data_IF_566872371676
#
_entry.id   IF_566872371676
#
_cell.length_a   1.000
_cell.length_b   1.000
_cell.length_c   1.000
_cell.angle_alpha   90.00
_cell.angle_beta   90.00
_cell.angle_gamma   90.00
#
_symmetry.space_group_name_H-M   'P 1'
#
loop_
_entity.id
_entity.type
_entity.pdbx_description
1 polymer ?
#
# COMPACT_ATOMS: atom_id res chain seq x y z
N UNK A 1 52.61 45.40 -10.84
CA UNK A 1 53.78 45.34 -9.75
C UNK A 1 53.99 44.41 -9.14
N UNK A 2 54.33 43.33 -8.49
CA UNK A 2 53.60 42.78 -6.97
C UNK A 2 54.85 43.49 -5.94
N UNK A 3 54.85 43.28 -4.54
CA UNK A 3 55.70 41.70 -4.12
C UNK A 3 55.19 40.92 -3.51
N UNK A 4 55.03 39.62 -3.71
CA UNK A 4 54.57 38.59 -2.71
C UNK A 4 55.16 38.50 -1.48
N UNK A 5 54.64 37.94 -0.49
CA UNK A 5 55.16 37.38 0.65
C UNK A 5 54.64 35.52 1.01
N UNK A 6 55.78 34.70 0.87
CA UNK A 6 55.48 33.59 1.01
C UNK A 6 55.65 33.35 2.74
N UNK A 7 54.84 32.19 3.38
CA UNK A 7 55.44 32.05 4.65
C UNK A 7 55.00 30.38 4.32
N UNK A 8 56.47 29.38 4.23
CA UNK A 8 56.02 28.09 4.18
C UNK A 8 56.85 27.47 5.64
N UNK A 9 56.39 26.51 6.43
CA UNK A 9 57.08 26.22 7.09
C UNK A 9 55.95 24.77 7.27
N UNK A 10 56.33 23.31 6.80
CA UNK A 10 57.15 22.25 7.63
C UNK A 10 56.10 21.75 8.34
N UNK A 11 55.70 20.56 7.95
CA UNK A 11 55.62 19.26 8.54
C UNK A 11 56.00 18.86 9.97
N UNK A 12 55.15 17.79 10.32
CA UNK A 12 56.03 17.18 11.52
C UNK A 12 55.10 15.55 11.33
N UNK A 13 55.56 14.58 11.02
CA UNK A 13 55.31 13.36 11.37
C UNK A 13 55.73 13.07 12.72
N UNK A 14 54.73 12.11 13.17
CA UNK A 14 55.10 10.60 14.20
C UNK A 14 54.43 9.38 14.40
N UNK A 15 54.70 8.51 13.37
CA UNK A 15 54.27 7.25 14.02
C UNK A 15 54.79 6.81 15.48
N UNK A 16 53.93 5.11 16.06
CA UNK A 16 54.55 4.35 16.22
C UNK A 16 53.27 4.08 17.69
N UNK A 17 52.41 3.10 17.02
CA UNK A 17 51.99 2.03 17.18
C UNK A 17 52.42 1.44 18.52
N UNK A 18 51.40 0.73 19.23
CA UNK A 18 51.81 -0.63 20.16
C UNK A 18 50.76 -1.43 20.21
N UNK A 19 50.62 -2.92 19.62
CA UNK A 19 50.18 -3.68 20.18
C UNK A 19 49.88 -4.43 21.53
N UNK A 20 48.49 -4.37 22.26
CA UNK A 20 48.43 -4.74 23.14
C UNK A 20 47.40 -6.22 23.29
N UNK A 21 48.23 -7.37 23.26
CA UNK A 21 47.39 -8.70 23.70
C UNK A 21 47.29 -8.91 24.72
N UNK A 22 46.07 -9.38 25.22
CA UNK A 22 45.77 -10.03 26.77
C UNK A 22 44.35 -10.96 26.22
N UNK A 23 44.98 -12.19 27.00
CA UNK A 23 44.45 -13.61 26.93
C UNK A 23 43.20 -13.51 28.02
N UNK A 24 41.94 -14.45 28.38
CA UNK A 24 41.73 -15.33 29.23
C UNK A 24 40.49 -15.01 30.02
N UNK A 25 39.62 -16.11 30.37
CA UNK A 25 38.64 -16.39 30.96
C UNK A 25 37.24 -17.53 29.91
N UNK A 26 37.86 -18.83 29.82
CA UNK A 26 36.91 -19.67 29.91
C UNK A 26 35.72 -19.47 31.07
N UNK A 27 34.23 -19.82 31.27
CA UNK A 27 33.12 -19.94 32.25
C UNK A 27 32.48 -20.06 32.26
N UNK A 28 32.05 -21.94 31.71
CA UNK A 28 31.39 -22.66 31.38
C UNK A 28 30.73 -23.55 32.87
N UNK A 29 29.26 -23.17 33.64
CA UNK A 29 29.04 -24.30 34.43
C UNK A 29 27.34 -24.07 33.93
N UNK A 30 26.78 -25.18 34.23
CA UNK A 30 25.19 -24.90 33.81
C UNK A 30 24.20 -25.08 34.55
N UNK A 31 22.54 -24.61 34.34
CA UNK A 31 22.02 -24.31 35.02
C UNK A 31 20.78 -24.96 34.02
N UNK A 32 20.07 -26.11 34.13
CA UNK A 32 19.21 -26.85 33.88
C UNK A 32 17.78 -26.03 34.14
N UNK A 33 17.01 -25.67 33.22
CA UNK A 33 15.68 -25.10 32.97
C UNK A 33 14.86 -25.30 32.42
N UNK A 34 13.64 -25.96 32.82
CA UNK A 34 12.84 -27.62 31.97
C UNK A 34 12.21 -26.56 31.00
N UNK A 35 11.58 -27.17 30.17
CA UNK A 35 11.09 -27.28 29.04
C UNK A 35 9.68 -26.99 28.95
N UNK A 36 8.89 -25.75 29.17
CA UNK A 36 7.53 -25.97 29.43
C UNK A 36 7.29 -25.26 27.79
N UNK A 37 6.78 -27.11 27.01
CA UNK A 37 5.97 -26.70 26.20
C UNK A 37 4.30 -26.00 26.63
N UNK A 38 4.33 -24.42 26.53
CA UNK A 38 3.02 -24.02 27.12
C UNK A 38 2.15 -24.31 25.21
N UNK A 39 1.18 -25.35 25.33
CA UNK A 39 0.42 -25.18 23.76
C UNK A 39 -0.58 -23.87 23.84
N UNK A 40 -0.11 -22.97 23.56
CA UNK A 40 -0.75 -21.56 23.07
C UNK A 40 -2.08 -21.92 22.33
N UNK A 41 -3.31 -22.04 23.50
CA UNK A 41 -4.82 -22.12 22.98
C UNK A 41 -4.69 -20.93 22.10
N UNK A 42 -4.87 -20.22 20.59
CA UNK A 42 -5.31 -19.67 19.57
C UNK A 42 -6.80 -19.55 19.94
N UNK A 43 -7.54 -18.70 21.02
CA UNK A 43 -8.53 -18.58 21.32
C UNK A 43 -8.77 -17.37 20.07
N UNK A 44 -9.55 -18.07 18.96
CA UNK A 44 -10.30 -18.06 17.73
C UNK A 44 -11.07 -16.33 17.98
N UNK A 45 -10.48 -15.05 17.04
CA UNK A 45 -11.42 -13.89 16.82
C UNK A 45 -12.73 -14.89 15.53
N UNK A 46 -13.58 -13.68 15.46
CA UNK A 46 -14.36 -14.00 14.59
C UNK A 46 -13.54 -14.18 13.05
N UNK A 47 -14.14 -16.00 12.47
CA UNK A 47 -13.55 -16.52 11.81
C UNK A 47 -14.04 -15.62 10.35
N UNK A 48 -12.94 -15.47 9.47
CA UNK A 48 -13.37 -14.70 8.11
C UNK A 48 -14.29 -15.07 7.46
N UNK A 49 -15.50 -14.51 6.87
CA UNK A 49 -17.29 -15.58 6.00
C UNK A 49 -15.97 -15.99 4.76
N UNK A 50 -16.09 -17.66 4.89
CA UNK A 50 -15.56 -17.87 3.78
C UNK A 50 -17.11 -18.43 2.90
N UNK A 51 -16.63 -18.64 1.39
CA UNK A 51 -17.00 -19.02 0.22
C UNK A 51 -17.21 -20.68 0.50
N UNK A 52 -18.28 -21.32 0.75
CA UNK A 52 -18.15 -22.87 0.45
C UNK A 52 -18.03 -23.21 -1.67
N UNK A 53 -17.51 -23.63 -2.00
CA UNK A 53 -17.10 -24.30 -3.15
C UNK A 53 -16.98 -25.55 -3.88
N UNK A 54 -17.71 -26.55 -2.27
CA UNK A 54 -18.05 -27.68 -2.79
C UNK A 54 -19.54 -28.27 -2.70
N UNK A 55 -20.47 -27.26 -2.84
CA UNK A 55 -22.14 -27.57 -3.33
C UNK A 55 -22.19 -28.11 -4.46
N UNK A 56 -23.49 -28.64 -5.17
CA UNK A 56 -24.41 -28.58 -5.81
C UNK A 56 -24.24 -28.09 -6.99
N UNK A 57 -23.67 -26.55 -7.34
CA UNK A 57 -24.12 -25.73 -8.25
C UNK A 57 -22.87 -24.57 -8.42
N UNK A 58 -21.59 -25.38 -8.16
CA UNK A 58 -20.10 -24.64 -8.37
C UNK A 58 -19.59 -25.21 -9.66
N UNK A 59 -19.61 -24.82 -10.86
CA UNK A 59 -18.90 -25.32 -12.22
C UNK A 59 -17.44 -24.83 -12.13
N UNK A 60 -16.71 -25.55 -12.87
CA UNK A 60 -15.11 -26.36 -12.27
C UNK A 60 -14.80 -25.37 -13.76
N UNK A 61 -13.97 -24.54 -14.13
CA UNK A 61 -13.59 -24.29 -15.26
C UNK A 61 -12.19 -24.03 -14.81
N UNK A 62 -11.51 -24.78 -15.76
CA UNK A 62 -10.11 -24.69 -16.23
C UNK A 62 -9.44 -24.06 -17.40
N UNK A 63 -8.84 -23.19 -16.52
CA UNK A 63 -7.89 -21.86 -17.37
C UNK A 63 -7.10 -22.35 -18.24
N UNK A 64 -7.15 -21.91 -19.51
CA UNK A 64 -6.66 -21.91 -20.56
C UNK A 64 -6.32 -20.30 -21.44
N UNK A 65 -5.13 -20.11 -21.98
CA UNK A 65 -5.10 -18.97 -22.29
C UNK A 65 -6.02 -18.80 -23.88
N UNK A 66 -6.22 -17.83 -23.77
CA UNK A 66 -7.24 -17.96 -25.09
C UNK A 66 -8.79 -17.98 -24.85
N UNK A 67 -9.07 -19.03 -23.53
CA UNK A 67 -10.51 -19.59 -23.53
C UNK A 67 -11.18 -18.47 -22.73
N UNK A 68 -12.15 -18.50 -23.56
CA UNK A 68 -13.04 -17.39 -22.43
C UNK A 68 -14.02 -17.98 -21.83
N UNK A 69 -14.14 -17.27 -20.52
CA UNK A 69 -15.36 -17.91 -19.78
C UNK A 69 -17.30 -18.00 -20.08
N UNK A 70 -17.28 -17.39 -20.99
CA UNK A 70 -18.69 -17.82 -21.32
C UNK A 70 -18.87 -18.36 -22.53
N UNK A 71 -17.75 -18.72 -23.56
CA UNK A 71 -17.68 -19.92 -24.26
C UNK A 71 -18.19 -21.05 -23.92
N UNK A 72 -17.21 -21.54 -22.91
CA UNK A 72 -16.85 -23.03 -22.08
C UNK A 72 -17.84 -23.43 -20.93
N UNK A 73 -18.69 -22.41 -20.62
CA UNK A 73 -19.67 -23.03 -19.41
C UNK A 73 -21.12 -22.49 -19.89
N UNK A 74 -22.34 -23.19 -20.26
CA UNK A 74 -23.65 -22.58 -20.32
C UNK A 74 -24.10 -21.81 -18.82
N UNK A 75 -23.81 -20.67 -18.68
CA UNK A 75 -23.62 -19.46 -17.78
C UNK A 75 -25.38 -19.34 -17.41
N UNK A 76 -25.34 -19.36 -15.97
CA UNK A 76 -26.51 -18.92 -15.46
C UNK A 76 -26.77 -18.31 -14.67
N UNK A 77 -27.68 -17.30 -14.29
CA UNK A 77 -27.82 -16.35 -13.11
C UNK A 77 -27.31 -16.22 -12.04
N UNK A 78 -26.71 -16.54 -10.79
CA UNK A 78 -26.44 -16.56 -9.64
C UNK A 78 -25.50 -17.95 -9.29
N UNK A 79 -25.16 -18.57 -10.54
CA UNK A 79 -24.18 -19.32 -10.63
C UNK A 79 -23.05 -19.03 -10.18
N UNK A 80 -22.01 -20.14 -9.08
CA UNK A 80 -20.67 -19.75 -8.83
C UNK A 80 -19.80 -20.74 -9.83
N UNK A 81 -18.88 -20.24 -10.14
CA UNK A 81 -17.66 -20.61 -11.29
C UNK A 81 -16.52 -20.84 -10.37
N UNK A 82 -15.54 -21.74 -9.87
CA UNK A 82 -14.55 -22.22 -9.62
C UNK A 82 -13.66 -22.28 -10.83
N UNK A 83 -12.98 -21.04 -11.14
CA UNK A 83 -11.77 -20.73 -12.01
C UNK A 83 -10.56 -21.39 -11.60
N UNK A 84 -9.80 -22.40 -11.98
CA UNK A 84 -8.76 -22.70 -11.83
C UNK A 84 -7.35 -22.83 -12.60
N UNK A 85 -6.61 -21.34 -12.60
CA UNK A 85 -5.35 -21.29 -13.00
C UNK A 85 -3.85 -21.80 -12.45
N UNK A 86 -3.66 -22.60 -13.12
CA UNK A 86 -2.02 -23.21 -13.12
C UNK A 86 -0.94 -22.20 -12.64
N UNK A 87 -0.26 -22.45 -12.06
CA UNK A 87 1.33 -21.16 -11.86
C UNK A 87 1.95 -21.15 -13.18
N UNK A 88 1.96 -21.64 -14.36
CA UNK A 88 2.36 -21.62 -15.36
C UNK A 88 1.78 -20.51 -16.54
N UNK A 89 0.62 -20.05 -15.99
CA UNK A 89 -0.50 -19.50 -16.75
C UNK A 89 -0.04 -17.94 -15.63
N UNK A 90 0.50 -17.80 -14.73
CA UNK A 90 0.60 -16.71 -13.81
C UNK A 90 1.47 -15.95 -14.03
N UNK A 91 2.46 -15.40 -15.11
CA UNK A 91 3.37 -15.16 -15.55
C UNK A 91 2.88 -13.70 -16.46
N UNK A 92 3.19 -12.61 -16.46
CA UNK A 92 3.51 -11.18 -16.98
C UNK A 92 3.41 -11.50 -18.51
N UNK A 93 3.90 -12.61 -18.85
CA UNK A 93 3.63 -13.22 -20.39
C UNK A 93 2.80 -13.40 -20.85
N UNK A 94 1.48 -14.08 -20.17
CA UNK A 94 0.15 -14.00 -20.58
C UNK A 94 -0.20 -13.12 -21.27
N UNK A 95 -1.21 -13.58 -22.44
CA UNK A 95 -1.52 -13.08 -23.89
C UNK A 95 -2.59 -11.97 -23.42
N UNK A 96 -3.28 -12.81 -22.48
CA UNK A 96 -4.66 -11.98 -21.68
C UNK A 96 -4.60 -10.65 -20.81
N UNK A 97 -3.36 -10.52 -20.50
CA UNK A 97 -2.64 -9.54 -19.83
C UNK A 97 -2.00 -8.49 -20.49
N UNK A 98 -1.50 -9.02 -21.52
CA UNK A 98 -0.78 -8.16 -22.52
C UNK A 98 -1.81 -7.20 -23.81
N UNK A 99 -2.43 -8.46 -24.24
CA UNK A 99 -4.05 -7.81 -24.94
C UNK A 99 -4.74 -6.61 -23.62
N UNK A 100 -5.01 -6.75 -22.69
CA UNK A 100 -5.40 -6.13 -21.82
C UNK A 100 -6.84 -6.98 -22.08
N UNK A 101 -7.25 -7.85 -22.16
CA UNK A 101 -8.70 -8.53 -22.30
C UNK A 101 -9.21 -8.90 -20.68
N UNK A 102 -9.82 -7.54 -20.36
CA UNK A 102 -10.48 -7.05 -19.53
C UNK A 102 -11.52 -6.08 -19.78
N UNK A 103 -12.96 -6.55 -19.17
CA UNK A 103 -13.65 -5.43 -19.99
C UNK A 103 -14.45 -5.03 -18.49
N UNK A 104 -14.50 -4.05 -17.90
CA UNK A 104 -15.21 -3.40 -16.79
C UNK A 104 -14.34 -3.19 -15.38
N UNK A 105 -15.38 -2.98 -14.48
CA UNK A 105 -14.69 -2.83 -12.61
C UNK A 105 -15.45 -3.27 -12.48
N UNK A 106 -15.10 -4.32 -11.30
CA UNK A 106 -15.50 -5.11 -10.37
C UNK A 106 -16.75 -5.76 -10.94
N UNK A 107 -17.34 -5.55 -12.09
CA UNK A 107 -18.39 -6.20 -12.85
C UNK A 107 -17.52 -6.21 -13.94
N UNK A 108 -17.29 -8.06 -14.42
CA UNK A 108 -16.68 -8.19 -15.98
C UNK A 108 -17.44 -8.62 -16.75
N UNK A 109 -17.37 -8.80 -18.22
CA UNK A 109 -18.21 -9.52 -19.22
C UNK A 109 -17.45 -10.98 -19.01
N UNK A 110 -18.09 -11.92 -19.29
CA UNK A 110 -17.98 -13.23 -19.35
C UNK A 110 -16.64 -13.53 -20.44
N UNK A 111 -16.37 -12.61 -21.44
CA UNK A 111 -15.28 -12.81 -22.53
C UNK A 111 -14.17 -12.46 -21.52
N UNK A 112 -13.68 -11.60 -20.29
CA UNK A 112 -12.83 -10.97 -20.18
C UNK A 112 -11.81 -12.38 -19.37
N UNK A 113 -10.95 -12.17 -19.69
CA UNK A 113 -9.84 -12.97 -19.24
C UNK A 113 -9.52 -13.58 -17.80
N UNK A 114 -9.68 -14.33 -16.87
CA UNK A 114 -9.75 -14.97 -15.35
C UNK A 114 -8.24 -14.51 -14.90
N UNK A 115 -6.97 -14.24 -15.73
CA UNK A 115 -6.02 -13.73 -15.24
C UNK A 115 -5.83 -12.37 -15.12
N UNK A 116 -6.35 -11.62 -16.31
CA UNK A 116 -6.26 -9.94 -16.12
C UNK A 116 -7.52 -9.93 -15.32
N UNK A 117 -8.41 -10.42 -14.73
CA UNK A 117 -9.76 -10.00 -13.39
C UNK A 117 -8.76 -9.93 -12.43
N UNK A 118 -8.22 -11.11 -12.41
CA UNK A 118 -7.31 -11.63 -11.02
C UNK A 118 -6.23 -10.20 -10.86
N UNK A 119 -5.68 -10.05 -11.90
CA UNK A 119 -5.07 -8.60 -11.69
C UNK A 119 -5.48 -7.43 -11.25
N UNK A 120 -6.52 -7.16 -12.29
CA UNK A 120 -7.25 -6.19 -11.97
C UNK A 120 -8.16 -5.83 -10.91
N UNK A 121 -8.09 -7.14 -9.65
CA UNK A 121 -9.12 -7.05 -8.25
C UNK A 121 -7.87 -6.62 -7.54
N UNK A 122 -6.14 -7.28 -7.77
CA UNK A 122 -5.33 -6.80 -7.03
C UNK A 122 -5.35 -8.63 -6.16
N UNK A 123 -6.05 -9.62 -6.84
CA UNK A 123 -5.96 -11.09 -6.53
C UNK A 123 -4.35 -11.32 -6.42
N UNK A 124 -3.76 -11.00 -7.59
CA UNK A 124 -2.42 -11.74 -7.90
C UNK A 124 -1.89 -10.79 -8.56
N UNK A 125 -0.58 -10.21 -8.54
CA UNK A 125 0.35 -9.83 -9.28
C UNK A 125 1.37 -10.94 -10.17
N UNK A 126 1.25 -10.43 -11.45
CA UNK A 126 2.16 -11.49 -12.14
C UNK A 126 3.66 -11.03 -12.07
N UNK A 127 4.59 -11.61 -11.64
CA UNK A 127 6.12 -12.34 -12.20
C UNK A 127 6.19 -12.65 -13.07
N UNK A 128 7.43 -11.84 -13.88
CA UNK A 128 8.46 -12.86 -14.66
C UNK A 128 8.16 -14.27 -14.62
N UNK A 129 8.35 -14.90 -13.36
CA UNK A 129 8.78 -15.78 -13.17
C UNK A 129 8.05 -16.54 -12.93
N UNK A 130 7.16 -17.96 -13.17
CA UNK A 130 5.84 -18.53 -12.63
C UNK A 130 5.74 -18.71 -10.98
N UNK A 131 5.33 -18.34 -10.29
CA UNK A 131 4.94 -18.40 -8.82
C UNK A 131 5.48 -20.01 -8.55
N UNK A 132 6.07 -19.99 -7.14
CA UNK A 132 6.29 -21.12 -6.23
C UNK A 132 4.71 -22.18 -5.75
N UNK A 133 3.67 -21.75 -5.91
CA UNK A 133 2.59 -22.27 -5.81
C UNK A 133 1.90 -23.38 -6.90
N UNK A 134 1.21 -24.02 -6.83
CA UNK A 134 0.46 -25.12 -7.78
C UNK A 134 -0.23 -24.41 -8.60
N UNK A 135 -1.42 -23.74 -7.78
CA UNK A 135 -2.62 -23.13 -8.87
C UNK A 135 -3.12 -22.36 -8.24
N UNK A 136 -3.97 -20.74 -8.70
CA UNK A 136 -4.87 -20.09 -8.09
C UNK A 136 -6.01 -20.54 -8.41
N UNK A 137 -6.97 -20.25 -7.21
CA UNK A 137 -8.46 -20.68 -7.61
C UNK A 137 -9.44 -19.02 -7.48
N UNK A 138 -10.06 -18.62 -8.02
CA UNK A 138 -10.90 -18.06 -8.07
C UNK A 138 -12.20 -18.38 -8.36
N UNK A 139 -12.83 -17.64 -7.26
CA UNK A 139 -14.25 -17.78 -7.12
C UNK A 139 -15.55 -16.24 -7.65
N UNK A 140 -16.18 -16.98 -8.99
CA UNK A 140 -16.89 -15.93 -9.87
C UNK A 140 -18.21 -16.50 -9.86
N UNK A 141 -18.70 -15.54 -9.28
CA UNK A 141 -20.29 -14.89 -9.34
C UNK A 141 -20.79 -14.24 -10.69
N UNK A 142 -21.87 -15.50 -11.23
CA UNK A 142 -22.56 -15.23 -12.33
C UNK A 142 -23.75 -13.46 -11.60
N UNK A 143 -23.56 -12.49 -12.60
CA UNK A 143 -24.74 -11.72 -12.13
C UNK A 143 -25.70 -11.38 -13.49
N UNK A 144 -26.73 -10.77 -13.59
CA UNK A 144 -27.65 -10.58 -14.70
C UNK A 144 -26.71 -9.68 -15.52
N UNK A 145 -27.18 -8.88 -16.58
CA UNK A 145 -26.39 -8.03 -17.96
C UNK A 145 -26.22 -6.67 -17.27
N UNK A 146 -25.25 -6.53 -16.77
CA UNK A 146 -25.29 -4.86 -17.02
C UNK A 146 -25.25 -3.97 -17.89
N UNK A 147 -26.06 -2.70 -17.89
CA UNK A 147 -26.13 -1.99 -18.96
C UNK A 147 -24.43 -1.15 -19.46
N UNK A 148 -23.99 -1.45 -18.36
CA UNK A 148 -22.29 -0.72 -19.05
C UNK A 148 -21.43 -0.95 -17.68
N UNK A 149 -20.60 -1.66 -18.37
CA UNK A 149 -18.72 -2.08 -17.50
C UNK A 149 -17.93 -0.66 -17.83
N UNK A 150 -17.82 -0.01 -17.01
CA UNK A 150 -16.94 1.21 -16.53
C UNK A 150 -15.65 1.00 -17.47
N UNK A 151 -14.37 1.49 -17.39
CA UNK A 151 -13.38 1.37 -17.45
C UNK A 151 -12.40 1.68 -16.29
N UNK A 152 -11.86 0.93 -15.58
CA UNK A 152 -10.64 2.01 -14.22
C UNK A 152 -9.44 0.86 -14.39
N UNK A 153 -8.28 1.84 -14.03
CA UNK A 153 -7.06 1.33 -13.87
C UNK A 153 -6.76 1.01 -12.37
N UNK A 154 -6.48 -0.04 -12.31
CA UNK A 154 -5.83 -0.55 -10.84
C UNK A 154 -4.79 -1.99 -10.70
N UNK A 155 -4.49 -2.01 -10.19
CA UNK A 155 -2.88 -3.05 -9.81
C UNK A 155 -2.19 -3.28 -11.03
N UNK A 156 -2.07 -1.99 -11.79
CA UNK A 156 -0.99 -1.97 -12.84
C UNK A 156 -1.47 -2.26 -14.37
N UNK A 157 -3.06 -2.54 -14.47
CA UNK A 157 -3.39 -2.84 -15.58
C UNK A 157 -4.65 -2.21 -15.65
N UNK A 158 -4.92 -1.76 -16.65
CA UNK A 158 -6.25 -0.77 -17.25
C UNK A 158 -7.52 -1.43 -18.03
N UNK A 159 -8.29 -1.15 -17.51
CA UNK A 159 -9.65 -2.31 -17.90
C UNK A 159 -9.99 -1.88 -19.59
N UNK A 160 -10.91 -1.83 -20.62
CA UNK A 160 -11.67 -1.58 -21.35
C UNK A 160 -12.94 -1.38 -20.87
N UNK A 161 -13.82 -0.43 -21.41
CA UNK A 161 -15.08 -0.13 -21.29
C UNK A 161 -16.56 -0.66 -22.22
N UNK A 162 -17.02 -1.00 -21.67
CA UNK A 162 -18.23 -1.48 -22.98
C UNK A 162 -19.53 -1.26 -22.49
N UNK A 163 -20.11 -0.78 -23.84
CA UNK A 163 -21.63 -0.57 -23.42
C UNK A 163 -22.68 -2.00 -23.67
N UNK A 164 -23.81 -2.34 -22.90
CA UNK A 164 -25.03 -3.38 -22.99
C UNK A 164 -25.21 -3.41 -24.26
N UNK A 165 -25.16 -2.82 -25.21
CA UNK A 165 -25.61 -2.78 -26.56
C UNK A 165 -24.62 -3.89 -27.41
N UNK A 166 -23.37 -3.72 -26.80
CA UNK A 166 -21.84 -4.49 -27.61
C UNK A 166 -22.01 -5.81 -26.94
N UNK A 167 -22.05 -6.04 -25.66
CA UNK A 167 -22.38 -7.13 -25.21
C UNK A 167 -23.90 -7.96 -24.34
N UNK A 168 -24.11 -8.80 -25.07
CA UNK A 168 -25.80 -9.26 -25.02
C UNK A 168 -25.47 -10.52 -23.65
N UNK A 169 -24.20 -9.92 -22.95
CA UNK A 169 -23.54 -11.42 -21.83
C UNK A 169 -23.72 -11.06 -20.74
N UNK A 170 -23.70 -11.97 -19.66
CA UNK A 170 -23.94 -12.52 -18.33
C UNK A 170 -22.32 -11.19 -17.74
N UNK A 171 -22.45 -10.68 -16.30
CA UNK A 171 -21.49 -9.98 -15.65
C UNK A 171 -20.98 -11.11 -14.88
N UNK A 172 -19.91 -11.13 -14.06
CA UNK A 172 -18.99 -11.84 -13.78
C UNK A 172 -18.80 -10.75 -12.72
N UNK A 173 -18.60 -11.54 -11.59
CA UNK A 173 -17.88 -10.74 -10.14
C UNK A 173 -16.83 -11.85 -9.38
N UNK A 174 -15.48 -11.30 -8.94
CA UNK A 174 -14.70 -11.91 -8.33
C UNK A 174 -15.48 -11.64 -6.68
N UNK A 175 -16.14 -13.11 -5.83
CA UNK A 175 -16.32 -13.01 -4.64
C UNK A 175 -15.12 -13.47 -3.49
N UNK A 176 -14.41 -14.20 -4.52
CA UNK A 176 -13.08 -14.88 -3.24
C UNK A 176 -12.17 -15.19 -4.17
N UNK A 177 -10.93 -15.43 -3.49
CA UNK A 177 -9.86 -16.21 -4.28
C UNK A 177 -9.01 -17.46 -2.90
N UNK A 178 -8.43 -18.37 -3.53
CA UNK A 178 -7.38 -19.50 -2.51
C UNK A 178 -6.03 -19.69 -3.28
N UNK A 179 -4.96 -20.33 -2.58
CA UNK A 179 -3.67 -20.29 -3.33
C UNK A 179 -3.41 -21.83 -3.13
N UNK A 180 -3.15 -22.75 -4.03
CA UNK A 180 -2.89 -24.32 -4.11
C UNK A 180 -1.63 -24.55 -4.12
N UNK A 181 -1.08 -24.93 -2.72
CA UNK A 181 0.55 -25.02 -3.19
C UNK A 181 0.76 -26.56 -3.82
N UNK A 182 -0.09 -27.53 -3.32
CA UNK A 182 -0.31 -28.71 -4.15
C UNK A 182 -0.98 -29.14 -5.32
N UNK A 183 -1.08 -30.35 -5.73
CA UNK A 183 -2.20 -30.54 -6.60
C UNK A 183 -3.42 -31.22 -5.66
N UNK A 184 -3.00 -31.63 -4.19
CA UNK A 184 -3.84 -32.55 -3.36
C UNK A 184 -4.38 -31.01 -2.48
N UNK A 185 -3.85 -30.15 -2.72
CA UNK A 185 -4.69 -29.12 -1.84
C UNK A 185 -5.63 -28.53 -2.80
N UNK A 186 -5.55 -28.20 -3.96
CA UNK A 186 -6.07 -27.90 -5.27
C UNK A 186 -7.02 -28.65 -4.68
N UNK A 187 -7.44 -29.89 -4.99
CA UNK A 187 -8.65 -30.83 -4.37
C UNK A 187 -9.67 -30.96 -3.36
N UNK A 188 -8.83 -30.48 -2.61
CA UNK A 188 -9.43 -30.48 -1.02
C UNK A 188 -9.23 -28.87 -0.48
N UNK A 189 -9.29 -27.91 -1.24
CA UNK A 189 -9.83 -26.29 -1.83
C UNK A 189 -11.60 -26.60 -1.43
N UNK A 190 -12.36 -26.89 -0.34
CA UNK A 190 -13.75 -26.15 -0.71
C UNK A 190 -14.26 -25.11 -0.37
N UNK A 191 -13.21 -24.17 0.55
CA UNK A 191 -13.54 -23.00 0.93
C UNK A 191 -12.45 -21.68 0.77
N UNK A 192 -13.26 -20.85 0.17
CA UNK A 192 -12.45 -19.40 -0.39
C UNK A 192 -13.07 -17.94 0.57
N UNK A 193 -11.67 -17.80 0.73
CA UNK A 193 -12.03 -16.52 1.94
C UNK A 193 -12.77 -15.23 1.32
N UNK A 194 -14.01 -14.60 1.56
CA UNK A 194 -14.69 -14.00 0.69
C UNK A 194 -13.66 -12.45 0.58
N UNK A 195 -13.87 -12.05 -0.41
CA UNK A 195 -12.90 -10.46 -0.33
C UNK A 195 -14.21 -9.28 -0.10
N UNK A 196 -13.01 -8.65 1.14
CA UNK A 196 -14.36 -7.51 1.36
C UNK A 196 -13.78 -6.36 -0.04
N UNK A 197 -14.88 -5.62 -0.49
CA UNK A 197 -14.69 -5.04 -1.68
C UNK A 197 -13.38 -4.07 -0.93
N UNK A 198 -12.41 -4.13 -1.80
CA UNK A 198 -11.14 -2.81 -0.44
C UNK A 198 -11.73 -1.23 -1.36
N UNK A 199 -12.32 -0.59 -0.57
CA UNK A 199 -12.61 0.95 -0.98
C UNK A 199 -11.32 1.00 -1.77
N UNK A 200 -11.50 2.19 -2.79
CA UNK A 200 -10.45 2.58 -3.78
C UNK A 200 -9.43 3.20 -2.80
N UNK A 201 -8.45 2.52 -1.98
CA UNK A 201 -7.50 2.82 -1.76
C UNK A 201 -6.38 3.79 -2.67
N UNK A 202 -6.56 5.12 -2.10
CA UNK A 202 -5.52 6.07 -2.88
C UNK A 202 -4.42 5.58 -2.64
N UNK A 203 -3.87 5.42 -4.21
CA UNK A 203 -2.39 4.64 -4.12
C UNK A 203 -1.72 5.73 -3.72
N UNK A 204 -1.37 5.06 -2.24
CA UNK A 204 0.03 6.30 -1.93
C UNK A 204 1.08 5.12 -2.72
N UNK A 205 1.80 5.71 -3.68
CA UNK A 205 2.76 4.74 -4.13
C UNK A 205 3.77 4.51 -3.28
N UNK A 206 4.43 2.95 -3.21
CA UNK A 206 5.46 2.85 -2.80
C UNK A 206 5.37 2.45 -1.20
N UNK A 207 4.54 1.35 -0.53
CA UNK A 207 5.31 0.84 0.22
C UNK A 207 5.00 -0.45 0.30
N UNK A 208 4.64 -1.93 0.00
CA UNK A 208 5.06 -3.39 0.41
C UNK A 208 4.97 -4.12 1.09
N UNK A 209 5.57 -3.39 2.09
CA UNK A 209 6.01 -4.12 3.41
C UNK A 209 5.19 -3.23 4.74
N UNK A 210 4.20 -3.62 4.75
CA UNK A 210 3.13 -4.23 5.59
C UNK A 210 2.73 -5.71 6.52
N UNK A 211 3.73 -6.32 5.89
CA UNK A 211 4.19 -7.75 6.67
C UNK A 211 3.72 -7.81 7.99
N UNK A 212 4.67 -6.93 8.46
CA UNK A 212 4.61 -6.51 10.12
C UNK A 212 4.01 -5.30 10.81
N UNK A 213 2.63 -4.90 10.62
CA UNK A 213 2.51 -3.98 11.32
C UNK A 213 2.93 -4.14 12.97
N UNK A 214 3.80 -3.46 13.09
CA UNK A 214 4.15 -2.96 14.32
C UNK A 214 3.66 -1.65 15.36
N UNK A 215 2.04 -1.61 15.67
CA UNK A 215 1.68 -0.72 16.51
C UNK A 215 2.69 -0.17 17.69
N UNK A 216 2.94 1.29 17.98
CA UNK A 216 3.67 1.32 18.85
C UNK A 216 3.22 2.30 19.86
N UNK A 217 3.11 2.50 21.31
CA UNK A 217 2.05 2.52 22.28
C UNK A 217 2.70 3.88 22.93
N UNK A 218 2.57 4.97 22.60
CA UNK A 218 3.12 5.97 23.60
C UNK A 218 2.83 5.18 25.42
N UNK A 219 3.50 6.09 26.22
CA UNK A 219 3.39 6.09 27.75
C UNK A 219 1.83 6.55 27.53
N UNK A 220 0.84 7.21 27.18
CA UNK A 220 -0.11 7.66 27.15
C UNK A 220 -0.98 6.51 26.87
N UNK A 221 -0.71 5.05 26.33
CA UNK A 221 -1.22 3.95 25.78
C UNK A 221 -2.07 4.60 24.54
N UNK A 222 -1.59 5.78 23.85
CA UNK A 222 -2.01 6.20 22.26
C UNK A 222 -0.96 5.89 21.45
N UNK A 223 -2.04 4.87 20.21
CA UNK A 223 -0.80 4.67 18.93
C UNK A 223 0.11 5.61 18.25
N UNK A 224 1.17 5.36 18.52
CA UNK A 224 2.54 6.47 17.62
C UNK A 224 3.36 5.88 17.07
N UNK A 225 3.65 6.73 16.27
CA UNK A 225 4.73 6.12 14.60
C UNK A 225 5.69 5.79 15.48
N UNK A 226 6.68 4.73 15.10
CA UNK A 226 7.78 4.70 15.34
C UNK A 226 8.56 5.82 14.91
N UNK A 227 9.67 6.47 16.02
CA UNK A 227 10.42 7.72 15.40
C UNK A 227 11.75 6.95 14.64
N UNK A 228 11.56 7.91 13.57
CA UNK A 228 12.58 7.11 12.24
C UNK A 228 13.09 8.68 11.48
N UNK A 229 14.17 8.70 11.46
CA UNK A 229 14.37 9.68 10.25
C UNK A 229 13.63 10.10 9.30
N UNK A 230 12.92 9.17 8.61
CA UNK A 230 12.24 8.92 7.53
C UNK A 230 10.28 10.20 7.67
N UNK A 231 10.39 10.29 8.90
CA UNK A 231 9.19 11.13 9.38
C UNK A 231 9.48 12.69 9.70
N UNK A 232 11.00 12.61 9.79
CA UNK A 232 11.66 14.37 10.25
C UNK A 232 12.22 14.29 9.31
N UNK A 233 12.90 13.94 8.18
CA UNK A 233 13.66 14.17 7.21
C UNK A 233 12.65 14.16 6.05
N UNK A 234 11.51 14.47 6.44
CA UNK A 234 10.32 14.46 5.30
C UNK A 234 10.69 15.13 3.80
N UNK A 235 11.30 15.95 3.62
CA UNK A 235 11.88 16.34 2.02
C UNK A 235 13.54 15.79 1.61
N UNK A 236 14.54 15.46 2.56
CA UNK A 236 15.60 15.40 2.67
C UNK A 236 16.66 15.16 3.57
N UNK A 237 17.42 14.15 3.11
CA UNK A 237 18.26 13.52 4.97
C UNK A 237 19.28 15.02 5.21
N UNK A 238 19.26 16.17 4.65
CA UNK A 238 20.19 17.16 5.13
C UNK A 238 18.47 17.90 5.99
N UNK A 239 19.08 18.55 7.29
CA UNK A 239 18.46 19.20 8.24
C UNK A 239 18.02 20.32 7.62
N UNK A 240 18.67 21.01 6.86
CA UNK A 240 18.15 22.47 6.25
C UNK A 240 16.67 22.09 5.46
N UNK A 241 16.25 21.20 4.60
CA UNK A 241 15.51 20.78 4.09
C UNK A 241 13.85 20.36 5.00
N UNK A 242 14.26 19.66 6.25
CA UNK A 242 13.07 19.28 7.36
C UNK A 242 12.60 20.33 7.09
N UNK A 243 10.83 19.82 6.95
CA UNK A 243 9.82 20.80 7.49
C UNK A 243 9.91 21.68 8.56
N UNK A 244 10.40 20.97 9.99
CA UNK A 244 10.44 21.75 11.11
C UNK A 244 11.42 23.00 11.60
N UNK A 245 12.63 22.42 10.52
CA UNK A 245 13.32 23.55 9.96
C UNK A 245 13.03 24.74 9.61
N UNK A 246 12.66 24.70 8.61
CA UNK A 246 11.83 25.50 7.30
C UNK A 246 10.60 25.86 7.88
N UNK A 247 9.86 25.50 8.90
CA UNK A 247 8.85 26.22 9.44
C UNK A 247 9.27 27.74 10.63
N UNK A 248 10.61 27.73 10.78
CA UNK A 248 11.35 28.59 11.68
C UNK A 248 11.52 30.02 10.89
N UNK A 249 11.64 29.73 9.80
CA UNK A 249 11.58 30.62 8.25
C UNK A 249 10.84 31.24 7.44
N UNK A 250 9.79 30.04 7.24
CA UNK A 250 8.47 30.08 6.09
C UNK A 250 7.49 29.76 7.17
N UNK A 251 5.92 30.14 6.51
CA UNK A 251 4.56 29.56 7.19
C UNK A 251 4.35 28.95 5.97
N UNK A 252 3.81 27.79 6.53
CA UNK A 252 3.39 26.61 6.10
C UNK A 252 1.62 27.05 5.69
N UNK A 253 0.86 26.86 4.89
CA UNK A 253 -0.30 26.83 4.80
C UNK A 253 -1.10 25.54 4.12
N UNK A 254 -2.22 25.18 4.56
CA UNK A 254 -2.80 23.90 4.31
C UNK A 254 -4.52 23.90 3.97
N UNK A 255 -4.72 23.24 2.65
CA UNK A 255 -5.91 23.83 2.49
C UNK A 255 -7.02 22.41 2.45
N UNK A 256 -7.99 22.35 2.91
CA UNK A 256 -8.43 21.23 3.39
C UNK A 256 -9.42 21.09 2.24
N UNK A 257 -10.51 20.07 1.51
CA UNK A 257 -11.48 19.52 0.49
C UNK A 257 -12.57 20.87 0.61
N UNK A 258 -12.64 20.74 2.18
CA UNK A 258 -14.05 21.48 2.95
C UNK A 258 -13.61 23.22 2.32
N UNK A 259 -12.42 23.56 1.76
CA UNK A 259 -12.40 25.07 1.48
C UNK A 259 -11.64 25.17 2.50
N UNK A 260 -11.47 24.86 3.29
CA UNK A 260 -10.71 25.53 4.74
C UNK A 260 -9.40 25.83 4.16
N UNK A 261 -9.05 26.89 4.90
CA UNK A 261 -7.01 27.42 4.78
C UNK A 261 -6.73 27.37 6.36
N UNK A 262 -5.65 26.56 6.39
CA UNK A 262 -5.26 26.88 8.12
C UNK A 262 -3.42 26.85 7.19
N UNK A 263 -3.34 28.07 8.96
CA UNK A 263 -1.55 28.64 8.57
C UNK A 263 -1.25 27.86 9.89
N UNK A 264 -0.22 27.50 9.57
CA UNK A 264 0.77 27.06 10.23
C UNK A 264 2.17 27.86 10.46
N UNK A 265 2.17 28.78 11.60
CA UNK A 265 3.44 29.63 11.65
C UNK A 265 4.30 29.57 12.89
N UNK A 266 5.77 30.04 13.01
CA UNK A 266 6.22 29.99 13.94
C UNK A 266 6.38 30.92 15.08
N UNK A 267 6.16 31.85 16.45
CA UNK A 267 5.79 32.43 17.16
C UNK A 267 7.47 32.58 17.83
N UNK A 268 7.90 33.75 17.59
CA UNK A 268 8.84 34.62 18.29
C UNK A 268 8.48 34.47 19.92
N UNK A 269 8.72 33.89 20.42
CA UNK A 269 8.51 33.73 22.14
C UNK A 269 8.56 32.61 22.90
N UNK A 270 8.60 31.41 22.02
CA UNK A 270 9.33 29.96 22.72
C UNK A 270 10.10 30.12 23.39
N UNK A 271 10.27 29.35 24.69
CA UNK A 271 11.77 28.71 25.06
C UNK A 271 12.41 28.09 24.52
N UNK A 272 13.80 28.39 24.31
CA UNK A 272 14.77 27.86 23.65
C UNK A 272 14.74 26.06 22.74
N UNK A 273 14.34 25.56 24.07
CA UNK A 273 13.68 23.89 23.82
C UNK A 273 12.51 23.91 23.66
N UNK A 274 11.21 24.51 23.12
CA UNK A 274 9.89 24.36 23.20
C UNK A 274 9.83 25.13 22.11
N UNK A 275 9.76 25.17 20.77
CA UNK A 275 9.76 26.22 20.00
C UNK A 275 8.00 26.53 20.13
N UNK A 276 7.23 27.19 20.00
CA UNK A 276 6.25 27.59 20.17
C UNK A 276 5.40 27.75 18.41
N UNK A 277 4.89 27.72 18.00
CA UNK A 277 3.92 26.92 16.42
C UNK A 277 2.38 27.60 17.13
N UNK A 278 1.84 28.56 16.01
CA UNK A 278 0.06 28.81 16.13
C UNK A 278 -0.32 28.19 15.08
N UNK A 279 -1.30 28.07 15.16
CA UNK A 279 -2.16 26.97 14.57
C UNK A 279 -3.13 27.74 14.20
N UNK A 280 -3.73 28.45 12.84
CA UNK A 280 -4.69 28.97 12.51
C UNK A 280 -5.35 29.33 11.77
N UNK A 281 -7.18 29.42 11.50
CA UNK A 281 -7.92 29.43 10.29
C UNK A 281 -7.87 30.27 9.38
N UNK A 282 -7.73 30.56 8.43
CA UNK A 282 -7.55 31.78 7.21
C UNK A 282 -9.77 32.01 6.77
N UNK A 283 -10.34 32.73 7.41
CA UNK A 283 -11.81 32.71 7.05
C UNK A 283 -12.12 33.05 5.75
N UNK A 284 -11.23 33.70 4.95
CA UNK A 284 -11.49 34.36 3.54
C UNK A 284 -10.49 33.80 2.67
N UNK A 285 -10.24 32.25 2.47
CA UNK A 285 -9.57 31.93 1.76
C UNK A 285 -9.62 31.83 0.12
N UNK A 286 -10.53 31.90 -0.31
CA UNK A 286 -10.93 32.54 -1.80
C UNK A 286 -10.42 33.79 -2.21
N UNK A 287 -10.74 34.75 -1.77
CA UNK A 287 -9.75 36.62 -1.57
C UNK A 287 -8.66 36.26 -1.55
N UNK A 288 -8.20 35.53 -0.53
CA UNK A 288 -6.32 35.42 0.00
C UNK A 288 -5.86 34.81 -1.39
N UNK A 289 -5.37 35.90 -2.08
CA UNK A 289 -4.43 34.84 -3.07
C UNK A 289 -2.98 35.31 -2.95
N UNK A 290 -1.69 34.82 -3.16
CA UNK A 290 -0.51 34.81 -2.77
C UNK A 290 -0.16 36.43 -2.67
N UNK A 291 -0.22 36.69 -3.54
CA UNK A 291 -0.17 38.38 -3.57
C UNK A 291 -0.10 38.92 -2.84
N UNK A 292 -1.85 39.16 -2.84
CA UNK A 292 -2.15 39.65 -1.23
C UNK A 292 -1.65 39.30 -0.27
N UNK A 293 -1.54 37.90 0.28
CA UNK A 293 -1.08 37.35 1.73
C UNK A 293 0.76 38.28 1.55
N UNK A 294 1.13 37.92 0.52
CA UNK A 294 2.83 38.89 0.01
C UNK A 294 2.42 40.45 0.94
N UNK A 295 1.75 40.67 0.65
CA UNK A 295 1.37 42.60 0.61
C UNK A 295 0.89 42.36 1.76
N UNK A 296 0.12 41.53 2.75
CA UNK A 296 0.14 42.02 4.21
C UNK A 296 0.68 41.29 5.23
N UNK A 297 2.05 40.53 4.80
CA UNK A 297 2.88 40.59 5.33
C UNK A 297 2.60 38.54 5.72
N UNK A 298 3.83 37.44 5.77
CA UNK A 298 3.80 36.11 6.29
C UNK A 298 4.71 36.35 6.99
N UNK A 299 4.03 35.74 8.33
CA UNK A 299 2.59 35.09 8.75
C UNK A 299 1.90 36.19 8.48
N UNK A 300 0.13 35.58 8.12
CA UNK A 300 -0.73 36.73 8.63
C UNK A 300 -0.60 37.61 10.10
N UNK A 301 -1.08 38.66 10.04
CA UNK A 301 -1.66 39.03 11.60
C UNK A 301 -2.75 38.63 11.75
N UNK A 302 -2.64 38.66 13.55
CA UNK A 302 -4.04 37.61 13.76
C UNK A 302 -5.36 38.06 13.88
N UNK A 303 -5.72 39.26 13.01
CA UNK A 303 -6.48 40.46 12.50
C UNK A 303 -7.93 39.31 11.43
N UNK A 304 -6.44 38.91 10.81
CA UNK A 304 -7.05 37.78 9.20
C UNK A 304 -6.84 36.27 9.61
N UNK A 305 -6.89 35.92 11.04
CA UNK A 305 -6.96 34.81 11.85
C UNK A 305 -8.06 34.40 12.93
N UNK A 306 -8.16 33.04 12.45
CA UNK A 306 -9.25 32.71 13.61
C UNK A 306 -8.51 31.51 14.25
N UNK A 307 -8.83 31.42 15.68
CA UNK A 307 -8.02 29.73 15.90
C UNK A 307 -8.92 28.61 16.00
N UNK A 308 -8.20 28.02 15.46
CA UNK A 308 -8.66 26.59 15.26
C UNK A 308 -9.73 25.93 16.71
N UNK A 309 -10.99 25.36 16.73
CA UNK A 309 -11.29 24.93 18.04
C UNK A 309 -11.63 23.75 17.62
#
# INVERSE_FOLDING_TARGET
MPPKKKVKVEEKEKAEDEDGKDQGGEGQQPDAGASLAGKQMVVGGPEAPRLDLSGEGVEVFEYAPGKEIGEALSLKEGMLIRVEVEAKYLTSDNEGIKQRQCWGSDSYTDTSDAVAIAMHTGVYTPTADPPKFHALILALRVHPAQPSHPASARNGIKTRSVSGSEHGGLSLRVEGSALAKTADDKARLSRVLLRPTRPQCLSVRGNSTLADARIIFSMSNEPAYKYSLSIVADRAPDARMWTSVKLKTSTLYMETSDQRRIELSFEEGGEQDHPRFRLAQVPKPRSTDKRAMQELGVPLPASHLSSVK
#
